data_IF_324702068301
#
_entry.id   IF_324702068301
#
_cell.length_a   1.000
_cell.length_b   1.000
_cell.length_c   1.000
_cell.angle_alpha   90.00
_cell.angle_beta   90.00
_cell.angle_gamma   90.00
#
_symmetry.space_group_name_H-M   'P 1'
#
loop_
_entity.id
_entity.type
_entity.pdbx_description
1 polymer ?
#
# COMPACT_ATOMS: atom_id res chain seq x y z
N UNK A 1 -29.65 -59.38 47.77
CA UNK A 1 -28.18 -59.37 46.88
C UNK A 1 -28.73 -58.15 45.96
N UNK A 2 -28.15 -56.86 46.20
CA UNK A 2 -28.03 -55.87 45.03
C UNK A 2 -26.68 -55.40 44.95
N UNK A 3 -25.89 -55.56 44.80
CA UNK A 3 -24.58 -55.18 44.26
C UNK A 3 -23.97 -55.44 42.88
N UNK A 4 -24.02 -54.71 42.12
CA UNK A 4 -23.81 -54.93 41.04
C UNK A 4 -24.74 -53.09 39.67
N UNK A 5 -24.87 -52.30 40.49
CA UNK A 5 -25.14 -51.38 39.52
C UNK A 5 -23.62 -49.99 39.68
N UNK A 6 -22.95 -49.76 40.51
CA UNK A 6 -22.30 -49.15 40.93
C UNK A 6 -20.82 -48.71 39.76
N UNK A 7 -20.23 -50.08 39.09
CA UNK A 7 -18.69 -50.30 38.76
C UNK A 7 -18.88 -49.65 37.29
N UNK A 8 -20.40 -49.93 36.49
CA UNK A 8 -20.60 -49.43 35.33
C UNK A 8 -20.62 -48.09 34.72
N UNK A 9 -21.16 -47.45 35.53
CA UNK A 9 -21.48 -45.85 36.01
C UNK A 9 -20.54 -45.20 35.50
N UNK A 10 -19.28 -45.58 36.70
CA UNK A 10 -17.77 -45.11 36.92
C UNK A 10 -17.15 -45.03 35.74
N UNK A 11 -17.06 -46.10 34.41
CA UNK A 11 -16.60 -47.09 33.41
C UNK A 11 -16.92 -45.82 32.46
N UNK A 12 -18.23 -45.92 32.43
CA UNK A 12 -18.91 -44.92 31.42
C UNK A 12 -18.97 -43.29 31.51
N UNK A 13 -18.77 -43.15 32.79
CA UNK A 13 -18.70 -41.89 32.88
C UNK A 13 -17.24 -40.86 32.31
N UNK A 14 -16.24 -42.15 32.55
CA UNK A 14 -14.96 -42.12 32.53
C UNK A 14 -14.72 -41.81 31.32
N UNK A 15 -15.23 -43.17 30.41
CA UNK A 15 -15.24 -43.23 29.29
C UNK A 15 -16.18 -41.52 27.99
N UNK A 16 -17.12 -41.41 28.58
CA UNK A 16 -17.84 -40.30 28.29
C UNK A 16 -16.85 -38.58 28.29
N UNK A 17 -16.51 -38.47 29.07
CA UNK A 17 -15.56 -37.44 29.85
C UNK A 17 -14.48 -37.24 28.81
N UNK A 18 -13.92 -38.46 28.73
CA UNK A 18 -12.78 -38.49 27.60
C UNK A 18 -13.12 -38.40 26.49
N UNK A 19 -14.15 -38.78 25.83
CA UNK A 19 -14.35 -38.54 24.50
C UNK A 19 -15.43 -36.97 24.51
N UNK A 20 -15.66 -36.63 25.37
CA UNK A 20 -15.85 -35.59 25.36
C UNK A 20 -14.67 -34.35 25.04
N UNK A 21 -13.41 -34.63 26.18
CA UNK A 21 -12.45 -34.06 26.25
C UNK A 21 -11.52 -33.82 24.71
N UNK A 22 -11.46 -34.87 23.94
CA UNK A 22 -11.27 -35.31 23.09
C UNK A 22 -11.91 -34.38 21.86
N UNK A 23 -13.26 -34.61 21.64
CA UNK A 23 -14.31 -33.89 20.69
C UNK A 23 -13.63 -32.07 20.75
N UNK A 24 -13.54 -31.88 22.42
CA UNK A 24 -13.20 -30.41 22.58
C UNK A 24 -12.19 -29.88 22.07
N UNK A 25 -10.89 -31.10 22.35
CA UNK A 25 -9.24 -30.29 21.98
C UNK A 25 -9.48 -30.49 20.65
N UNK A 26 -10.21 -31.43 19.30
CA UNK A 26 -10.47 -31.36 18.65
C UNK A 26 -11.52 -29.88 17.22
N UNK A 27 -12.07 -29.73 18.29
CA UNK A 27 -12.75 -28.74 18.19
C UNK A 27 -11.51 -27.43 18.01
N UNK A 28 -11.04 -26.50 19.17
CA UNK A 28 -10.40 -26.23 19.79
C UNK A 28 -9.21 -26.02 19.05
N UNK A 29 -8.32 -26.90 18.68
CA UNK A 29 -7.31 -27.15 18.12
C UNK A 29 -7.31 -26.68 16.54
N UNK A 30 -8.72 -27.08 15.75
CA UNK A 30 -9.33 -27.13 14.66
C UNK A 30 -9.29 -25.19 14.84
N UNK A 31 -10.19 -24.44 15.47
CA UNK A 31 -10.27 -23.12 15.78
C UNK A 31 -9.24 -22.64 15.92
N UNK A 32 -8.30 -23.03 16.86
CA UNK A 32 -7.13 -21.89 16.98
C UNK A 32 -5.98 -21.95 15.52
N UNK A 33 -5.95 -23.26 14.73
CA UNK A 33 -5.57 -23.04 13.52
C UNK A 33 -6.02 -22.22 12.39
N UNK A 34 -7.54 -22.16 12.22
CA UNK A 34 -8.39 -21.76 11.48
C UNK A 34 -7.60 -20.59 11.32
N UNK A 35 -8.20 -19.54 12.52
CA UNK A 35 -7.81 -18.26 13.02
C UNK A 35 -6.28 -17.88 12.80
N UNK A 36 -5.19 -18.84 12.85
CA UNK A 36 -3.97 -18.54 12.53
C UNK A 36 -3.79 -18.55 10.97
N UNK A 37 -4.37 -19.51 10.32
CA UNK A 37 -4.23 -19.00 8.93
C UNK A 37 -5.62 -18.11 7.91
N UNK A 38 -6.17 -17.28 8.44
CA UNK A 38 -7.01 -16.48 8.73
C UNK A 38 -6.34 -15.38 8.86
N UNK A 39 -5.17 -15.18 10.09
CA UNK A 39 -4.50 -14.00 10.24
C UNK A 39 -3.28 -13.69 9.09
N UNK A 40 -2.43 -14.71 8.86
CA UNK A 40 -1.94 -14.90 7.47
C UNK A 40 -2.34 -14.88 6.49
N UNK A 41 -3.73 -14.88 6.15
CA UNK A 41 -4.20 -14.49 4.46
C UNK A 41 -4.68 -12.61 4.57
N UNK A 42 -5.20 -12.39 5.74
CA UNK A 42 -4.88 -10.88 6.28
C UNK A 42 -4.13 -10.09 5.80
N UNK A 43 -2.99 -10.37 6.31
CA UNK A 43 -1.94 -9.76 6.61
C UNK A 43 -1.39 -10.19 4.96
N UNK A 44 -1.03 -11.05 3.98
CA UNK A 44 -0.58 -11.20 2.86
C UNK A 44 -1.62 -10.44 2.28
N UNK A 45 -2.39 -10.20 2.25
CA UNK A 45 -3.92 -9.14 1.52
C UNK A 45 -3.84 -8.21 1.76
N UNK A 46 -3.24 -7.50 2.66
CA UNK A 46 -3.20 -6.06 3.40
C UNK A 46 -2.39 -5.76 2.55
N UNK A 47 -0.52 -6.49 2.99
CA UNK A 47 1.04 -6.56 2.38
C UNK A 47 0.53 -6.15 0.91
N UNK A 48 -0.28 -7.23 -0.23
CA UNK A 48 -0.27 -6.98 -1.33
C UNK A 48 -0.96 -5.65 -1.38
N UNK A 49 -2.35 -4.76 -1.07
CA UNK A 49 -2.68 -3.99 -1.16
C UNK A 49 -1.73 -2.81 -1.09
N UNK A 50 -0.89 -2.44 -0.23
CA UNK A 50 -0.27 -1.88 0.50
C UNK A 50 0.82 -1.66 -1.31
N UNK A 51 1.34 -2.45 -1.02
CA UNK A 51 2.38 -2.41 -2.23
C UNK A 51 2.18 -2.14 -3.43
N UNK A 52 0.90 -2.19 -4.34
CA UNK A 52 0.12 -1.42 -4.91
C UNK A 52 -0.75 -0.24 -5.06
N UNK A 53 -0.44 0.50 -3.67
CA UNK A 53 -1.06 1.52 -3.36
C UNK A 53 0.52 2.29 -3.96
N UNK A 54 1.51 1.76 -3.12
CA UNK A 54 2.61 2.60 -2.85
C UNK A 54 3.78 2.39 -4.39
N UNK A 55 3.31 1.56 -5.31
CA UNK A 55 3.48 1.49 -6.97
C UNK A 55 2.33 2.36 -7.41
N UNK A 56 1.10 2.34 -7.18
CA UNK A 56 0.30 3.47 -7.88
C UNK A 56 0.68 4.83 -7.45
N UNK A 57 1.01 5.22 -6.25
CA UNK A 57 1.19 6.87 -5.59
C UNK A 57 2.81 7.28 -6.42
N UNK A 58 3.74 5.87 -6.42
CA UNK A 58 4.93 6.78 -7.22
C UNK A 58 4.65 6.96 -8.73
N UNK A 59 3.48 5.81 -9.35
CA UNK A 59 3.32 6.28 -10.64
C UNK A 59 2.49 7.23 -11.42
N UNK A 60 1.65 7.97 -10.16
CA UNK A 60 0.90 9.12 -10.66
C UNK A 60 2.08 9.94 -10.30
N UNK A 61 2.60 10.32 -8.99
CA UNK A 61 3.71 11.34 -8.74
C UNK A 61 5.01 11.33 -9.64
N UNK A 62 5.09 10.50 -9.95
CA UNK A 62 6.20 11.20 -11.54
C UNK A 62 5.67 11.37 -12.88
N UNK A 63 3.88 10.57 -12.85
CA UNK A 63 3.33 11.81 -14.28
C UNK A 63 3.13 12.56 -14.00
N UNK A 64 2.66 13.13 -12.60
CA UNK A 64 2.85 14.86 -12.47
C UNK A 64 4.48 15.16 -12.20
N UNK A 65 5.42 15.10 -12.22
CA UNK A 65 6.54 15.80 -12.05
C UNK A 65 6.75 16.06 -13.98
N UNK A 66 6.76 14.85 -14.81
CA UNK A 66 6.88 15.02 -16.29
C UNK A 66 5.90 16.07 -17.20
N UNK A 67 4.98 15.71 -16.25
CA UNK A 67 3.88 16.93 -16.65
C UNK A 67 4.28 18.22 -16.72
N UNK A 68 4.73 18.33 -15.14
CA UNK A 68 5.41 19.77 -14.20
C UNK A 68 6.55 19.92 -14.90
N UNK A 69 7.50 19.33 -15.43
CA UNK A 69 8.82 19.77 -16.01
C UNK A 69 8.85 19.77 -17.57
N UNK A 70 7.87 18.90 -18.23
CA UNK A 70 7.45 19.70 -19.75
C UNK A 70 6.48 20.95 -19.77
N UNK A 71 6.04 21.55 -19.17
CA UNK A 71 4.76 22.63 -18.79
C UNK A 71 5.39 23.74 -18.12
N UNK A 72 6.49 23.42 -17.06
CA UNK A 72 7.31 24.06 -16.40
C UNK A 72 6.36 24.84 -15.24
N UNK A 73 5.41 23.93 -15.53
CA UNK A 73 3.86 24.37 -14.42
C UNK A 73 3.25 23.09 -13.95
N UNK A 74 2.47 23.34 -12.36
CA UNK A 74 1.73 22.45 -12.25
C UNK A 74 0.56 21.75 -13.11
N UNK A 75 0.45 20.32 -13.39
CA UNK A 75 -1.07 20.47 -13.89
C UNK A 75 -2.26 20.51 -12.99
N UNK A 76 -3.33 21.01 -13.72
CA UNK A 76 -4.81 21.72 -12.55
C UNK A 76 -5.71 20.57 -12.44
N UNK A 77 -4.96 19.15 -13.28
CA UNK A 77 -6.55 18.14 -13.60
C UNK A 77 -5.82 16.69 -14.47
N UNK A 78 -6.62 15.94 -13.64
CA UNK A 78 -6.54 14.48 -14.09
C UNK A 78 -5.93 14.50 -15.78
N UNK A 79 -6.97 15.21 -16.96
CA UNK A 79 -6.79 15.06 -18.13
C UNK A 79 -5.41 15.76 -18.35
N UNK A 80 -4.25 16.65 -17.60
CA UNK A 80 -2.73 17.15 -18.23
C UNK A 80 -2.13 15.82 -17.96
N UNK A 81 -2.39 14.68 -17.72
CA UNK A 81 -1.36 13.70 -17.29
C UNK A 81 -2.03 12.53 -18.00
N UNK A 82 -3.27 12.24 -18.18
CA UNK A 82 -3.83 11.06 -18.75
C UNK A 82 -3.82 10.94 -20.23
N UNK A 83 -2.59 10.15 -20.45
CA UNK A 83 -2.07 9.95 -22.11
C UNK A 83 -0.77 10.09 -21.89
N UNK A 84 0.16 10.77 -21.04
CA UNK A 84 1.55 10.75 -21.05
C UNK A 84 1.94 9.87 -21.34
N UNK A 85 3.04 9.28 -22.43
CA UNK A 85 3.73 8.48 -22.09
C UNK A 85 4.75 8.99 -20.86
N UNK A 86 5.33 7.84 -19.59
CA UNK A 86 6.28 7.96 -18.57
C UNK A 86 7.56 7.74 -19.61
N UNK A 87 8.99 8.65 -19.77
CA UNK A 87 9.85 8.78 -20.23
C UNK A 87 10.47 8.03 -18.98
N UNK A 88 11.71 6.96 -19.62
CA UNK A 88 12.37 6.75 -18.72
C UNK A 88 13.23 7.69 -17.89
N UNK A 89 13.30 9.10 -18.25
CA UNK A 89 14.11 10.22 -17.50
C UNK A 89 13.40 11.13 -17.12
N UNK A 90 13.49 12.22 -16.69
CA UNK A 90 12.83 13.65 -16.63
C UNK A 90 13.79 14.44 -17.57
N UNK A 91 13.25 15.36 -17.86
CA UNK A 91 13.69 16.54 -18.81
C UNK A 91 13.37 17.72 -18.58
N UNK A 92 14.20 19.11 -18.56
CA UNK A 92 14.09 20.38 -18.34
C UNK A 92 14.35 20.76 -17.20
N UNK A 93 13.44 21.37 -16.00
CA UNK A 93 14.15 22.01 -15.05
C UNK A 93 14.10 21.14 -14.32
N UNK A 94 13.58 20.02 -13.61
CA UNK A 94 13.58 19.08 -13.21
C UNK A 94 14.00 18.06 -13.77
N UNK A 95 15.20 17.59 -14.80
CA UNK A 95 16.20 16.77 -15.09
C UNK A 95 17.04 16.32 -14.09
N UNK A 96 17.64 17.03 -13.22
CA UNK A 96 18.12 16.86 -12.32
C UNK A 96 17.35 16.53 -11.15
N UNK A 97 17.76 15.24 -10.31
CA UNK A 97 17.50 14.92 -9.06
C UNK A 97 17.41 15.84 -8.09
N UNK A 98 16.78 16.07 -7.15
CA UNK A 98 16.78 17.17 -6.15
C UNK A 98 17.82 16.43 -5.16
N UNK A 99 18.90 17.64 -4.71
CA UNK A 99 19.67 17.16 -3.69
C UNK A 99 19.12 16.71 -2.02
N UNK A 100 17.81 16.69 -2.03
CA UNK A 100 17.36 15.90 -0.65
C UNK A 100 17.20 14.54 -0.94
N UNK A 101 17.72 13.22 -0.28
CA UNK A 101 17.45 12.12 -0.67
C UNK A 101 16.46 11.34 -0.11
N UNK A 102 15.54 12.16 1.05
CA UNK A 102 14.86 11.79 1.32
C UNK A 102 13.43 12.27 0.92
N UNK A 103 12.95 13.11 0.24
CA UNK A 103 12.01 13.76 0.14
C UNK A 103 12.23 14.82 -1.50
N UNK A 104 13.41 14.74 -2.00
CA UNK A 104 13.94 15.00 -3.34
C UNK A 104 13.31 14.37 -4.35
N UNK A 105 12.78 15.18 -5.46
CA UNK A 105 12.07 13.91 -6.86
C UNK A 105 13.40 13.23 -7.10
N UNK A 106 12.68 12.33 -7.97
CA UNK A 106 13.62 11.14 -8.62
C UNK A 106 13.86 12.22 -10.09
N UNK A 107 15.27 11.43 -10.58
CA UNK A 107 15.45 11.99 -12.38
C UNK A 107 14.74 10.63 -12.90
N UNK A 108 14.99 9.67 -12.82
CA UNK A 108 14.17 8.81 -13.50
C UNK A 108 13.11 7.55 -12.71
N UNK A 109 12.56 7.07 -14.09
CA UNK A 109 11.30 6.16 -13.95
C UNK A 109 11.84 5.38 -12.64
N UNK A 110 13.34 4.65 -12.58
CA UNK A 110 13.39 3.36 -12.14
C UNK A 110 14.03 3.99 -10.49
N UNK A 111 14.39 5.06 -10.21
CA UNK A 111 14.38 5.65 -9.35
C UNK A 111 13.73 5.60 -8.13
N UNK A 112 11.99 6.54 -9.02
CA UNK A 112 11.06 6.96 -8.76
C UNK A 112 10.20 6.05 -8.27
N UNK A 113 10.51 4.27 -8.58
CA UNK A 113 10.06 3.21 -8.31
C UNK A 113 10.64 2.10 -7.60
N UNK A 114 11.66 2.94 -7.12
CA UNK A 114 12.39 1.90 -5.90
C UNK A 114 12.58 0.76 -5.96
N UNK A 115 12.61 -0.06 -7.60
CA UNK A 115 12.70 -1.03 -7.92
C UNK A 115 11.63 -2.24 -8.13
N UNK A 116 10.50 -1.47 -8.05
CA UNK A 116 9.06 -1.53 -8.64
C UNK A 116 8.65 -1.51 -9.72
N UNK A 117 7.80 -2.54 -10.21
CA UNK A 117 8.02 -2.05 -12.00
C UNK A 117 6.34 -0.90 -12.04
N UNK A 118 6.38 0.01 -12.77
CA UNK A 118 5.61 1.09 -12.80
C UNK A 118 3.75 -0.03 -13.62
N UNK A 119 3.06 0.33 -12.41
CA UNK A 119 1.95 0.28 -12.57
C UNK A 119 1.20 0.87 -13.79
N UNK A 120 0.36 0.92 -14.75
CA UNK A 120 -0.29 1.77 -15.74
C UNK A 120 -1.07 3.00 -15.12
N UNK A 121 -0.94 4.25 -15.99
CA UNK A 121 -1.25 5.31 -15.29
C UNK A 121 -2.97 5.02 -14.70
N UNK A 122 -3.58 4.42 -15.59
CA UNK A 122 -5.34 5.05 -16.08
C UNK A 122 -5.71 3.46 -14.50
N UNK A 123 -4.62 2.40 -14.10
CA UNK A 123 -5.14 1.67 -12.69
C UNK A 123 -4.48 2.18 -11.88
N UNK A 124 -3.68 3.47 -12.26
CA UNK A 124 -3.03 3.68 -10.93
C UNK A 124 -3.84 5.04 -10.29
N UNK A 125 -4.82 5.51 -11.43
CA UNK A 125 -5.72 6.63 -10.51
C UNK A 125 -7.13 6.27 -10.45
N UNK A 126 -6.97 5.13 -10.55
CA UNK A 126 -8.52 4.51 -9.53
C UNK A 126 -7.77 4.32 -8.21
N UNK A 127 -6.85 4.00 -7.74
CA UNK A 127 -5.95 3.83 -6.64
C UNK A 127 -5.71 5.09 -6.15
N UNK A 128 -5.27 6.33 -6.51
CA UNK A 128 -4.48 7.13 -6.04
C UNK A 128 -6.01 8.33 -6.33
N UNK A 129 -5.92 9.30 -4.87
CA UNK A 129 -6.64 10.25 -5.29
C UNK A 129 -5.60 11.82 -5.13
N UNK A 130 -6.12 12.52 -5.97
CA UNK A 130 -5.36 13.77 -6.48
C UNK A 130 -6.12 14.98 -6.22
N UNK A 131 -5.66 15.33 -5.41
CA UNK A 131 -6.01 17.31 -4.77
C UNK A 131 -5.71 17.97 -5.62
N UNK A 132 -6.37 18.26 -6.93
CA UNK A 132 -5.70 19.47 -7.67
C UNK A 132 -5.95 20.98 -7.66
N UNK A 133 -4.95 21.78 -7.39
CA UNK A 133 -4.79 23.24 -7.20
C UNK A 133 -5.57 23.99 -7.59
N UNK A 134 -6.01 25.27 -7.34
CA UNK A 134 -6.85 26.13 -8.46
C UNK A 134 -5.55 26.72 -9.19
N UNK A 135 -4.72 26.84 -8.43
CA UNK A 135 -3.35 27.56 -9.71
C UNK A 135 -2.15 26.87 -10.16
N UNK A 136 -1.35 26.94 -10.64
CA UNK A 136 -0.23 26.19 -11.35
C UNK A 136 1.16 26.37 -10.40
N UNK A 137 1.48 27.43 -9.80
CA UNK A 137 2.48 27.42 -8.68
C UNK A 137 2.40 26.51 -7.51
N UNK A 138 1.16 25.89 -7.29
CA UNK A 138 0.89 25.16 -6.01
C UNK A 138 1.45 23.60 -6.38
N UNK A 139 1.74 22.66 -5.80
CA UNK A 139 1.74 21.39 -5.95
C UNK A 139 0.27 20.47 -5.41
N UNK A 140 0.13 19.44 -6.63
CA UNK A 140 -0.83 18.75 -5.91
C UNK A 140 -0.43 17.85 -4.85
N UNK A 141 -1.71 17.48 -3.87
CA UNK A 141 -1.17 16.68 -3.33
C UNK A 141 -2.14 15.40 -3.34
N UNK A 142 -1.56 14.09 -2.93
CA UNK A 142 -1.70 12.63 -3.13
C UNK A 142 -2.34 12.02 -1.86
N UNK A 143 -3.22 11.17 -2.31
CA UNK A 143 -3.61 10.33 -1.00
C UNK A 143 -4.36 8.81 -1.73
N UNK A 144 -4.49 8.30 -0.62
CA UNK A 144 -4.78 6.74 -0.87
C UNK A 144 -6.06 6.75 -0.20
N UNK A 145 -6.68 7.35 0.17
CA UNK A 145 -8.28 7.43 0.82
C UNK A 145 -8.33 6.31 1.87
N UNK A 146 -7.58 6.15 2.66
CA UNK A 146 -7.90 5.49 3.94
C UNK A 146 -7.17 3.78 3.69
N UNK A 147 -6.64 3.53 2.33
CA UNK A 147 -5.94 2.41 1.67
C UNK A 147 -4.47 2.44 2.55
N UNK A 148 -4.08 1.09 2.86
CA UNK A 148 -3.03 1.20 3.45
C UNK A 148 -1.87 1.32 2.44
N UNK A 149 -0.77 1.98 2.76
CA UNK A 149 0.62 2.06 2.02
C UNK A 149 1.63 2.58 2.84
N UNK A 150 3.13 2.44 2.43
CA UNK A 150 4.15 2.91 3.28
C UNK A 150 4.69 1.23 3.41
N UNK A 151 4.37 0.30 2.84
CA UNK A 151 5.34 -0.73 3.43
C UNK A 151 6.85 -0.78 3.27
N UNK A 152 7.32 -0.03 2.26
CA UNK A 152 8.66 0.00 1.78
C UNK A 152 9.79 0.91 2.20
N UNK A 153 9.41 1.55 3.10
CA UNK A 153 10.22 2.89 3.62
C UNK A 153 9.51 2.82 4.88
N UNK A 154 10.32 3.59 6.19
CA UNK A 154 10.52 3.76 7.30
C UNK A 154 9.14 4.96 7.57
N UNK A 155 9.42 5.39 6.67
CA UNK A 155 7.96 6.43 6.30
C UNK A 155 6.96 6.09 4.92
N UNK A 156 5.67 6.94 5.01
CA UNK A 156 4.81 6.50 4.26
C UNK A 156 5.27 7.29 3.00
N UNK A 157 5.13 6.11 1.82
CA UNK A 157 5.30 6.24 0.43
C UNK A 157 4.70 7.47 -0.38
N UNK A 158 3.09 8.20 0.41
CA UNK A 158 2.90 9.44 0.27
C UNK A 158 3.41 10.03 1.05
N UNK A 159 4.27 10.01 2.15
CA UNK A 159 4.75 11.39 3.04
C UNK A 159 6.20 11.73 1.90
N UNK A 160 6.37 10.55 1.22
CA UNK A 160 7.76 10.47 0.07
C UNK A 160 7.32 10.97 -1.66
N UNK A 161 6.22 11.11 -1.56
CA UNK A 161 5.98 11.61 -3.22
C UNK A 161 5.09 12.94 -2.84
N UNK A 162 4.52 13.17 -1.89
CA UNK A 162 4.19 14.54 -1.84
C UNK A 162 5.03 15.20 -1.28
N UNK A 163 6.40 14.85 -0.70
CA UNK A 163 7.66 15.46 -0.98
C UNK A 163 8.50 15.93 -2.15
N UNK A 164 8.24 15.21 -2.72
CA UNK A 164 8.52 15.03 -4.15
C UNK A 164 7.88 16.68 -5.12
N UNK A 165 6.52 16.37 -5.18
CA UNK A 165 5.97 17.65 -5.45
C UNK A 165 5.90 18.75 -5.36
N UNK A 166 6.71 19.12 -3.45
CA UNK A 166 6.47 20.32 -3.12
C UNK A 166 7.78 20.91 -2.96
N UNK A 167 8.68 20.02 -3.69
CA UNK A 167 10.33 20.09 -3.83
C UNK A 167 10.52 20.28 -5.10
N UNK A 168 9.58 20.35 -5.57
CA UNK A 168 10.20 20.89 -7.63
C UNK A 168 8.88 21.91 -7.47
N UNK A 169 7.71 22.15 -6.52
CA UNK A 169 7.29 23.51 -6.47
C UNK A 169 8.38 24.87 -6.16
N UNK A 170 9.06 24.30 -4.97
CA UNK A 170 9.98 25.09 -4.33
C UNK A 170 11.22 25.31 -5.61
N UNK A 171 11.41 24.42 -6.43
CA UNK A 171 12.30 24.40 -7.64
C UNK A 171 11.89 25.04 -8.84
N UNK A 172 10.68 25.13 -8.95
CA UNK A 172 10.41 26.05 -9.74
C UNK A 172 10.32 27.78 -9.81
N UNK A 173 9.33 28.05 -8.86
CA UNK A 173 9.56 29.44 -7.93
C UNK A 173 10.78 29.87 -7.92
N UNK A 174 12.20 29.60 -8.05
CA UNK A 174 13.59 30.12 -8.20
C UNK A 174 13.93 30.32 -9.47
#
# INVERSE_FOLDING_TARGET
>A
MTEGTGMDSASEKGVRGRIFLFCFIFVFAGSVVGTWFFGLDVVRNVKAQAVKSDMALRTVGYAILVATSDAEAFPLGVTEITGLELPPTLRGPLAEADPDPETGWPATLEEAMAGMDPVPLSDALELVLVSWPPERDLPPVLSVGGRPSGMIDARSTLDVVNGWLRNAGVRLAN
#
